data_IF_246513863604
#
_entry.id   IF_246513863604
#
_cell.length_a   1.000
_cell.length_b   1.000
_cell.length_c   1.000
_cell.angle_alpha   90.00
_cell.angle_beta   90.00
_cell.angle_gamma   90.00
#
_symmetry.space_group_name_H-M   'P 1'
#
loop_
_entity.id
_entity.type
_entity.pdbx_description
1 polymer ?
#
# COMPACT_ATOMS: atom_id res chain seq x y z
N UNK A 1 10.11 15.35 -68.61
CA UNK A 1 8.70 14.40 -68.59
C UNK A 1 9.61 13.60 -67.07
N UNK A 2 8.55 14.23 -65.64
CA UNK A 2 8.95 13.66 -64.61
C UNK A 2 8.41 12.22 -64.53
N UNK A 3 8.97 11.21 -63.95
CA UNK A 3 8.28 9.78 -63.62
C UNK A 3 8.32 9.89 -62.36
N UNK A 4 6.48 9.71 -62.22
CA UNK A 4 6.21 9.74 -60.97
C UNK A 4 6.58 8.46 -60.58
N UNK A 5 7.08 8.66 -59.02
CA UNK A 5 7.59 7.97 -57.90
C UNK A 5 6.04 6.91 -57.69
N UNK A 6 5.94 5.40 -57.58
CA UNK A 6 5.12 5.40 -57.24
C UNK A 6 4.59 5.06 -55.48
N UNK A 7 4.21 4.84 -54.53
CA UNK A 7 3.94 5.47 -52.89
C UNK A 7 4.28 4.06 -52.58
N UNK A 8 4.97 3.85 -51.72
CA UNK A 8 5.02 3.22 -50.97
C UNK A 8 4.09 2.07 -49.90
N UNK A 9 3.85 0.81 -49.48
CA UNK A 9 2.63 0.72 -49.07
C UNK A 9 3.20 0.39 -47.65
N UNK A 10 2.12 1.21 -46.73
CA UNK A 10 2.73 1.16 -45.69
C UNK A 10 1.80 -0.20 -45.08
N UNK A 11 3.43 -1.18 -44.74
CA UNK A 11 2.77 -2.37 -43.94
C UNK A 11 1.78 -1.63 -42.35
N UNK A 12 0.63 -1.90 -42.57
CA UNK A 12 -0.55 -2.08 -41.41
C UNK A 12 0.11 -3.07 -40.67
N UNK A 13 0.56 -2.79 -39.40
CA UNK A 13 0.93 -3.76 -37.66
C UNK A 13 -0.68 -4.50 -38.17
N UNK A 14 -0.03 -5.75 -38.47
CA UNK A 14 -1.53 -6.68 -38.07
C UNK A 14 -1.53 -6.41 -36.55
N UNK A 15 -3.40 -6.41 -36.08
CA UNK A 15 -3.38 -6.29 -35.09
C UNK A 15 -3.22 -7.64 -34.45
N UNK A 16 -2.53 -7.75 -32.84
CA UNK A 16 -2.19 -9.08 -32.41
C UNK A 16 -3.51 -9.90 -32.17
N UNK A 17 -2.93 -11.38 -32.79
CA UNK A 17 -3.89 -12.02 -32.28
C UNK A 17 -4.14 -11.86 -30.77
N UNK A 18 -5.51 -12.60 -30.07
CA UNK A 18 -5.59 -12.66 -28.60
C UNK A 18 -4.95 -13.80 -28.19
N UNK A 19 -3.91 -13.77 -27.00
CA UNK A 19 -2.94 -14.96 -26.93
C UNK A 19 -3.83 -15.94 -26.17
N UNK A 20 -3.37 -17.20 -26.45
CA UNK A 20 -4.09 -18.07 -25.69
C UNK A 20 -4.44 -18.12 -24.13
N UNK A 21 -5.27 -17.85 -23.79
CA UNK A 21 -5.73 -17.95 -22.59
C UNK A 21 -5.75 -18.80 -21.49
N UNK A 22 -4.67 -19.12 -20.46
CA UNK A 22 -4.58 -20.44 -19.20
C UNK A 22 -5.20 -19.07 -17.80
N UNK A 23 -6.77 -19.61 -17.67
CA UNK A 23 -7.13 -19.51 -16.49
C UNK A 23 -6.60 -20.37 -15.44
N UNK A 24 -6.03 -19.69 -14.19
CA UNK A 24 -5.42 -20.80 -13.06
C UNK A 24 -6.15 -20.37 -12.07
N UNK A 25 -6.60 -21.23 -11.32
CA UNK A 25 -7.44 -21.36 -9.82
C UNK A 25 -6.43 -20.72 -8.57
N UNK A 26 -6.70 -19.80 -8.13
CA UNK A 26 -5.40 -19.57 -7.15
C UNK A 26 -5.53 -20.48 -5.84
N UNK A 27 -6.25 -21.29 -5.18
CA UNK A 27 -6.22 -21.92 -4.61
C UNK A 27 -5.66 -23.50 -4.70
N UNK A 28 -6.03 -23.86 -6.34
CA UNK A 28 -5.38 -24.91 -6.36
C UNK A 28 -4.17 -25.20 -7.17
N UNK A 29 -4.06 -24.38 -8.39
CA UNK A 29 -2.80 -23.65 -9.15
C UNK A 29 -3.07 -24.32 -10.91
N UNK A 30 -3.94 -24.96 -10.25
CA UNK A 30 -4.36 -26.12 -11.63
C UNK A 30 -4.96 -25.12 -12.68
N UNK A 31 -5.18 -25.53 -14.14
CA UNK A 31 -5.62 -24.69 -15.31
C UNK A 31 -6.97 -25.01 -15.24
N UNK A 32 -8.00 -23.73 -15.15
CA UNK A 32 -9.60 -24.33 -15.45
C UNK A 32 -9.50 -23.94 -16.48
N UNK A 33 -10.37 -25.75 -16.86
CA UNK A 33 -11.00 -25.16 -17.80
C UNK A 33 -12.84 -25.01 -18.47
N UNK A 34 -13.62 -25.06 -17.40
CA UNK A 34 -14.82 -25.30 -17.15
C UNK A 34 -14.87 -24.49 -16.00
N UNK A 35 -15.31 -22.92 -16.03
CA UNK A 35 -15.89 -21.92 -15.09
C UNK A 35 -17.07 -22.56 -14.70
N UNK A 36 -17.57 -23.32 -13.46
CA UNK A 36 -18.63 -23.48 -13.55
C UNK A 36 -18.86 -22.86 -12.43
N UNK A 37 -20.49 -22.49 -12.83
CA UNK A 37 -21.72 -21.36 -12.60
C UNK A 37 -22.13 -21.86 -11.21
N UNK A 38 -21.90 -20.98 -10.16
CA UNK A 38 -22.48 -21.78 -8.52
C UNK A 38 -23.43 -20.61 -8.58
N UNK A 39 -24.70 -20.87 -8.39
CA UNK A 39 -25.82 -19.44 -7.98
C UNK A 39 -25.31 -19.56 -6.63
N UNK A 40 -24.48 -17.92 -6.46
CA UNK A 40 -24.12 -17.02 -5.17
C UNK A 40 -25.60 -16.76 -4.47
N UNK A 41 -26.20 -18.06 -3.34
CA UNK A 41 -27.35 -17.54 -2.37
C UNK A 41 -26.84 -16.21 -1.44
N UNK A 42 -26.90 -15.42 -2.41
CA UNK A 42 -26.18 -14.53 -0.88
C UNK A 42 -25.27 -14.44 0.28
N UNK A 43 -23.97 -13.33 0.26
CA UNK A 43 -23.10 -13.18 0.90
C UNK A 43 -23.12 -13.29 2.44
N UNK A 44 -22.67 -14.33 3.16
CA UNK A 44 -22.95 -14.25 4.51
C UNK A 44 -21.55 -13.42 5.24
N UNK A 45 -21.27 -12.37 5.22
CA UNK A 45 -20.38 -11.18 5.89
C UNK A 45 -19.78 -11.54 7.32
N UNK A 46 -20.59 -11.81 8.18
CA UNK A 46 -20.26 -12.46 9.13
C UNK A 46 -19.19 -13.90 9.27
N UNK A 47 -19.90 -14.55 7.70
CA UNK A 47 -18.79 -15.64 7.68
C UNK A 47 -17.21 -16.00 7.55
N UNK A 48 -17.29 -14.88 6.55
CA UNK A 48 -16.33 -13.91 5.85
C UNK A 48 -15.76 -12.93 6.80
N UNK A 49 -15.84 -12.66 7.75
CA UNK A 49 -15.32 -11.54 8.91
C UNK A 49 -14.66 -12.40 9.56
N UNK A 50 -15.46 -13.73 10.39
CA UNK A 50 -15.06 -14.55 10.86
C UNK A 50 -13.80 -15.42 10.41
N UNK A 51 -13.66 -15.82 9.22
CA UNK A 51 -12.94 -16.29 8.10
C UNK A 51 -11.56 -15.81 7.90
N UNK A 52 -11.43 -13.73 7.92
CA UNK A 52 -10.42 -13.37 7.67
C UNK A 52 -9.58 -12.72 9.01
N UNK A 53 -10.56 -13.00 9.85
CA UNK A 53 -10.21 -12.63 11.66
C UNK A 53 -9.16 -13.91 11.86
N UNK A 54 -9.72 -14.87 11.44
CA UNK A 54 -9.08 -16.24 12.08
C UNK A 54 -7.80 -16.75 10.88
N UNK A 55 -7.34 -15.91 9.80
CA UNK A 55 -6.34 -16.07 9.07
C UNK A 55 -5.42 -14.98 9.89
N UNK A 56 -5.92 -13.88 10.14
CA UNK A 56 -4.92 -12.37 10.49
C UNK A 56 -4.36 -12.57 11.41
N UNK A 57 -5.26 -13.23 13.04
CA UNK A 57 -5.05 -12.97 13.98
C UNK A 57 -3.48 -14.27 14.06
N UNK A 58 -2.84 -15.23 13.66
CA UNK A 58 -1.54 -15.63 14.11
C UNK A 58 -0.91 -14.89 13.33
N UNK A 59 -0.87 -13.93 12.30
CA UNK A 59 0.11 -12.80 11.63
C UNK A 59 0.18 -11.91 13.07
N UNK A 60 -0.82 -11.29 13.22
CA UNK A 60 -0.82 -10.28 13.94
C UNK A 60 0.21 -10.71 15.73
N UNK A 61 -0.08 -12.06 15.59
CA UNK A 61 0.63 -12.66 17.23
C UNK A 61 2.22 -12.69 16.90
N UNK A 62 2.76 -13.30 15.20
CA UNK A 62 4.09 -13.32 14.88
C UNK A 62 4.46 -11.84 14.93
N UNK A 63 3.97 -10.69 14.67
CA UNK A 63 4.41 -9.52 14.38
C UNK A 63 4.60 -8.57 15.51
N UNK A 64 3.95 -9.26 16.88
CA UNK A 64 4.02 -8.52 18.26
C UNK A 64 5.40 -9.39 18.35
N UNK A 65 5.37 -10.91 18.54
CA UNK A 65 6.41 -11.67 18.76
C UNK A 65 7.97 -10.52 17.98
N UNK A 66 7.83 -10.69 16.78
CA UNK A 66 9.00 -10.04 16.26
C UNK A 66 9.34 -8.82 16.74
N UNK A 67 8.42 -7.70 17.36
CA UNK A 67 8.52 -6.74 18.20
C UNK A 67 9.09 -6.85 19.18
N UNK A 68 8.38 -7.68 19.98
CA UNK A 68 9.27 -8.04 21.28
C UNK A 68 10.93 -8.37 21.23
N UNK A 69 11.07 -9.31 20.67
CA UNK A 69 12.20 -9.83 20.13
C UNK A 69 13.68 -8.73 19.95
N UNK A 70 12.55 -8.06 18.38
CA UNK A 70 13.73 -6.01 18.59
C UNK A 70 13.64 -5.67 19.61
N UNK A 71 12.44 -5.19 20.82
CA UNK A 71 13.00 -4.53 22.36
C UNK A 71 14.04 -5.20 22.63
N UNK A 72 13.79 -6.36 23.34
CA UNK A 72 15.20 -7.36 23.38
C UNK A 72 16.32 -6.88 23.18
N UNK A 73 16.56 -7.38 21.69
CA UNK A 73 17.44 -6.45 20.94
C UNK A 73 18.03 -5.40 21.33
N UNK A 74 17.27 -4.05 21.32
CA UNK A 74 17.45 -2.75 21.60
C UNK A 74 18.03 -2.71 22.96
N UNK A 75 17.25 -3.22 24.71
CA UNK A 75 17.90 -3.18 25.27
C UNK A 75 19.52 -4.09 25.97
N UNK A 76 19.55 -4.91 24.82
CA UNK A 76 20.97 -5.42 24.67
C UNK A 76 21.67 -4.59 24.43
N UNK A 77 21.51 -3.78 23.53
CA UNK A 77 22.05 -2.67 22.72
C UNK A 77 22.35 -1.94 23.92
N UNK A 78 21.67 -1.18 24.62
CA UNK A 78 21.78 -0.50 25.66
C UNK A 78 22.39 -0.72 26.27
N UNK A 79 22.20 -2.47 27.37
CA UNK A 79 23.31 -3.27 28.37
C UNK A 79 24.45 -2.82 27.94
N UNK A 80 24.86 -2.85 26.58
CA UNK A 80 26.45 -2.67 25.56
C UNK A 80 26.97 -1.87 25.53
N UNK A 81 26.03 -0.79 25.15
CA UNK A 81 26.28 0.82 25.25
C UNK A 81 27.20 1.00 26.86
N UNK A 82 26.52 1.02 27.79
CA UNK A 82 26.57 1.27 29.13
C UNK A 82 27.59 0.54 29.70
N UNK A 83 28.49 -1.02 28.80
CA UNK A 83 29.27 -1.70 29.33
C UNK A 83 28.96 -2.48 30.34
N UNK A 84 27.93 -2.55 30.42
CA UNK A 84 26.92 -3.90 31.64
C UNK A 84 27.30 -5.21 31.09
N UNK A 85 26.85 -5.33 29.94
CA UNK A 85 27.15 -6.05 28.83
C UNK A 85 28.04 -5.97 27.90
N UNK A 86 29.80 -6.99 28.02
CA UNK A 86 30.64 -6.62 27.05
C UNK A 86 30.71 -7.81 26.49
N UNK A 87 29.98 -7.92 25.69
CA UNK A 87 30.60 -9.37 24.57
C UNK A 87 31.94 -9.55 24.39
N UNK A 88 32.19 -11.00 24.05
CA UNK A 88 33.76 -10.99 23.58
C UNK A 88 34.08 -10.94 22.20
N UNK A 89 35.18 -10.71 21.84
CA UNK A 89 35.61 -10.68 20.31
C UNK A 89 35.56 -9.58 19.59
N UNK A 90 34.85 -8.70 19.64
CA UNK A 90 34.44 -7.28 18.85
C UNK A 90 34.59 -6.34 19.95
N UNK A 91 34.92 -4.79 19.53
CA UNK A 91 34.98 -3.52 19.80
C UNK A 91 33.08 -3.13 19.90
N UNK A 92 33.21 -2.16 21.21
CA UNK A 92 31.64 -2.32 22.09
C UNK A 92 31.04 -1.61 20.56
N UNK A 93 31.55 -0.59 20.34
CA UNK A 93 30.84 0.21 18.57
C UNK A 93 30.42 -0.94 17.93
N UNK A 94 31.07 -1.89 17.03
CA UNK A 94 30.40 -2.70 16.52
C UNK A 94 29.29 -3.88 17.02
N UNK A 95 29.33 -4.07 17.90
CA UNK A 95 28.78 -5.10 18.92
C UNK A 95 27.06 -4.33 19.01
N UNK A 96 27.13 -3.16 19.10
CA UNK A 96 26.00 -2.29 19.56
C UNK A 96 25.41 -1.76 18.22
N UNK A 97 25.99 -1.36 16.67
CA UNK A 97 25.98 -1.51 15.54
C UNK A 97 25.28 -3.12 15.11
N UNK A 98 25.60 -4.29 15.33
CA UNK A 98 25.27 -4.96 14.87
C UNK A 98 23.63 -5.74 15.69
N UNK A 99 23.50 -5.48 16.98
CA UNK A 99 22.41 -5.23 17.64
C UNK A 99 21.37 -4.07 16.65
N UNK A 100 21.58 -3.15 16.33
CA UNK A 100 20.30 -1.94 15.85
C UNK A 100 19.98 -2.82 14.34
N UNK A 101 21.14 -3.28 13.87
CA UNK A 101 20.91 -4.17 12.21
C UNK A 101 20.06 -5.24 12.29
N UNK A 102 20.30 -5.87 13.74
CA UNK A 102 19.46 -7.00 13.79
C UNK A 102 18.02 -7.04 14.10
N UNK A 103 17.69 -5.93 15.39
CA UNK A 103 16.59 -5.17 15.59
C UNK A 103 15.65 -4.56 14.60
N UNK A 104 16.59 -3.47 13.92
CA UNK A 104 15.84 -3.21 12.64
C UNK A 104 15.30 -4.45 11.37
N UNK A 105 15.98 -5.03 11.52
CA UNK A 105 15.94 -6.68 10.45
C UNK A 105 14.44 -6.90 11.17
N UNK A 106 14.30 -7.12 12.79
CA UNK A 106 12.87 -7.66 13.58
C UNK A 106 11.69 -6.67 13.88
N UNK A 107 12.12 -5.51 13.49
CA UNK A 107 11.27 -4.37 13.61
C UNK A 107 10.26 -4.31 12.39
N UNK A 108 11.12 -4.54 11.44
CA UNK A 108 10.68 -4.01 9.58
C UNK A 108 9.79 -5.57 9.42
N UNK A 109 10.61 -6.96 9.83
CA UNK A 109 9.56 -7.94 9.40
C UNK A 109 8.45 -8.26 10.11
N UNK A 110 8.20 -7.27 11.51
CA UNK A 110 6.67 -7.30 12.25
C UNK A 110 6.07 -6.33 11.41
N UNK A 111 6.59 -5.11 10.99
CA UNK A 111 5.82 -4.71 9.93
C UNK A 111 5.55 -4.77 8.94
N UNK A 112 6.02 -5.69 8.02
CA UNK A 112 5.60 -6.81 6.82
C UNK A 112 4.79 -7.10 7.09
N UNK A 113 4.70 -7.92 7.96
CA UNK A 113 4.15 -9.20 8.69
C UNK A 113 2.73 -8.08 8.99
N UNK A 114 2.92 -6.81 10.20
CA UNK A 114 1.47 -6.51 10.03
C UNK A 114 0.94 -5.98 9.40
N UNK A 115 1.33 -5.29 8.34
CA UNK A 115 0.51 -5.46 7.28
C UNK A 115 -0.19 -6.12 6.08
N UNK A 116 0.93 -7.08 5.92
CA UNK A 116 -0.23 -8.13 5.39
C UNK A 116 -1.54 -9.10 5.97
N UNK A 117 -1.47 -8.71 7.74
CA UNK A 117 -2.43 -9.20 8.59
C UNK A 117 -3.84 -8.54 8.01
N UNK A 118 -3.30 -6.54 8.11
CA UNK A 118 -4.45 -5.78 7.62
C UNK A 118 -4.79 -5.79 6.40
N UNK A 119 -3.95 -6.47 5.66
CA UNK A 119 -4.23 -6.46 4.13
C UNK A 119 -5.22 -7.56 4.37
N UNK A 120 -5.22 -8.69 5.19
CA UNK A 120 -6.41 -9.86 5.19
C UNK A 120 -7.69 -9.30 5.83
N UNK A 121 -7.28 -8.83 6.86
CA UNK A 121 -8.50 -8.43 8.08
C UNK A 121 -8.65 -6.79 8.69
N UNK A 122 -9.11 -6.09 7.60
CA UNK A 122 -9.10 -4.45 7.72
C UNK A 122 -9.49 -3.85 8.85
N UNK A 123 -9.68 -2.54 8.99
CA UNK A 123 -10.27 -2.29 9.85
C UNK A 123 -11.60 -1.35 9.11
N UNK A 124 -12.49 -1.46 10.02
CA UNK A 124 -13.95 -0.38 9.71
C UNK A 124 -13.29 1.33 9.61
N UNK A 125 -13.73 1.92 8.25
CA UNK A 125 -13.46 3.51 8.68
C UNK A 125 -14.57 3.99 9.72
N UNK A 126 -15.63 3.31 9.92
CA UNK A 126 -16.67 3.56 11.20
C UNK A 126 -15.28 4.15 11.89
N UNK A 127 -14.48 3.35 12.93
CA UNK A 127 -14.43 3.51 13.61
C UNK A 127 -12.82 4.23 13.45
N UNK A 128 -12.59 5.27 13.06
CA UNK A 128 -11.43 6.02 12.70
C UNK A 128 -9.69 5.95 13.43
N UNK A 129 -10.16 6.07 15.31
CA UNK A 129 -9.16 5.78 15.52
C UNK A 129 -8.54 4.32 15.33
N UNK A 130 -9.28 3.34 15.39
CA UNK A 130 -8.87 1.55 14.71
C UNK A 130 -8.42 1.58 13.91
N UNK A 131 -8.77 2.46 13.05
CA UNK A 131 -8.46 2.25 11.53
C UNK A 131 -7.10 3.17 11.43
N UNK A 132 -6.70 4.43 12.14
CA UNK A 132 -5.32 5.17 12.23
C UNK A 132 -4.73 3.92 13.24
N UNK A 133 -4.93 3.27 13.92
CA UNK A 133 -3.99 2.62 15.19
C UNK A 133 -3.30 1.48 14.42
N UNK A 134 -4.38 0.59 13.54
CA UNK A 134 -4.28 -0.36 12.56
C UNK A 134 -3.03 -0.18 11.29
N UNK A 135 -3.41 0.86 10.49
CA UNK A 135 -2.81 1.39 9.56
C UNK A 135 -1.63 1.67 9.66
N UNK A 136 -0.99 2.61 10.61
CA UNK A 136 0.19 3.19 11.22
C UNK A 136 0.66 2.52 12.32
N UNK A 137 0.37 1.30 12.79
CA UNK A 137 0.99 0.66 14.01
C UNK A 137 2.48 0.61 13.19
N UNK A 138 2.65 -0.03 12.40
CA UNK A 138 4.34 0.05 11.80
C UNK A 138 5.16 0.75 11.89
N UNK A 139 4.62 2.16 11.61
CA UNK A 139 5.77 3.58 11.74
C UNK A 139 5.97 3.59 12.96
N UNK A 140 4.63 3.55 13.74
CA UNK A 140 4.39 3.93 15.33
C UNK A 140 5.31 2.92 16.00
N UNK A 141 5.30 1.94 15.68
CA UNK A 141 6.66 0.55 16.51
C UNK A 141 8.09 1.16 16.14
N UNK A 142 8.15 1.71 14.59
CA UNK A 142 9.45 1.96 14.56
C UNK A 142 10.04 3.35 15.15
N UNK A 143 9.18 4.12 15.18
CA UNK A 143 9.35 5.32 16.34
C UNK A 143 9.75 4.83 17.81
N UNK A 144 9.30 4.21 18.24
CA UNK A 144 8.87 3.65 19.45
C UNK A 144 10.35 2.68 19.91
N UNK A 145 10.77 1.87 18.80
CA UNK A 145 11.91 1.34 19.01
C UNK A 145 13.19 2.22 18.85
N UNK A 146 13.13 3.31 17.49
CA UNK A 146 14.49 4.22 17.18
C UNK A 146 14.89 5.65 18.25
N UNK A 147 13.28 6.19 17.96
CA UNK A 147 13.89 7.41 18.67
C UNK A 147 14.46 7.20 20.14
N UNK A 148 14.06 6.53 20.69
CA UNK A 148 14.17 6.24 22.63
C UNK A 148 16.43 6.02 22.37
N UNK A 149 16.85 4.91 21.55
CA UNK A 149 18.02 4.44 21.92
C UNK A 149 18.97 5.64 20.89
N UNK A 150 18.42 6.42 19.73
CA UNK A 150 18.88 7.77 19.59
C UNK A 150 19.31 8.60 20.12
N UNK A 151 18.20 9.23 21.13
CA UNK A 151 18.46 10.03 22.28
C UNK A 151 19.41 9.79 23.52
N UNK A 152 19.34 8.11 23.84
CA UNK A 152 20.04 7.63 24.67
C UNK A 152 21.40 7.68 24.49
N UNK A 153 21.67 7.74 23.08
CA UNK A 153 23.51 7.65 22.42
C UNK A 153 24.12 9.07 22.54
N UNK A 154 23.05 9.73 21.91
CA UNK A 154 23.39 11.20 21.92
C UNK A 154 23.87 11.62 23.25
N UNK A 155 23.04 11.52 24.80
CA UNK A 155 23.11 11.82 25.50
C UNK A 155 24.25 11.15 26.52
N UNK A 156 24.31 9.72 25.94
CA UNK A 156 25.28 9.12 27.15
C UNK A 156 26.40 10.11 26.93
N UNK A 157 27.62 10.08 28.26
CA UNK A 157 28.60 10.55 28.73
C UNK A 157 30.07 9.80 28.31
N UNK A 158 29.49 8.06 28.53
CA UNK A 158 30.95 6.95 28.37
C UNK A 158 31.15 7.16 27.50
N UNK A 159 30.39 6.99 25.76
CA UNK A 159 30.71 7.11 24.56
C UNK A 159 31.09 8.03 23.56
N UNK A 160 32.25 7.37 23.60
CA UNK A 160 33.55 8.18 22.66
C UNK A 160 32.45 8.94 21.35
N UNK A 161 32.85 9.93 21.19
CA UNK A 161 32.32 11.22 20.46
C UNK A 161 32.41 10.29 18.39
N UNK A 162 32.80 9.04 18.41
CA UNK A 162 33.11 8.39 17.37
C UNK A 162 31.79 7.05 16.99
N UNK A 163 32.02 6.69 18.03
CA UNK A 163 30.76 5.54 18.54
C UNK A 163 29.53 6.54 18.85
N UNK A 164 29.50 7.30 19.86
CA UNK A 164 27.85 8.26 19.40
C UNK A 164 27.52 8.92 17.79
N UNK A 165 28.13 9.01 16.99
CA UNK A 165 28.06 9.93 15.95
C UNK A 165 27.24 8.61 15.06
N UNK A 166 28.11 7.42 14.98
CA UNK A 166 28.37 6.32 14.32
C UNK A 166 27.35 6.00 14.54
N UNK A 167 26.98 5.62 15.51
CA UNK A 167 25.58 4.63 16.32
C UNK A 167 24.03 5.21 15.97
N UNK A 168 24.23 7.14 16.37
CA UNK A 168 23.54 7.48 16.08
C UNK A 168 22.88 7.75 14.58
N UNK A 169 23.66 7.84 13.68
CA UNK A 169 23.45 7.71 12.55
C UNK A 169 22.80 5.91 12.22
N UNK A 170 23.43 5.23 12.28
CA UNK A 170 22.85 4.17 11.99
C UNK A 170 21.35 3.77 12.14
N UNK A 171 21.01 3.92 13.84
CA UNK A 171 19.79 3.87 14.08
C UNK A 171 18.85 5.59 13.57
N UNK A 172 19.13 6.25 12.93
CA UNK A 172 18.58 7.57 12.52
C UNK A 172 18.66 6.71 10.68
N UNK A 173 18.95 6.44 10.20
CA UNK A 173 18.93 5.39 9.15
C UNK A 173 17.77 4.29 9.70
N UNK A 174 17.69 3.72 10.13
CA UNK A 174 17.07 2.45 10.51
C UNK A 174 15.58 2.72 10.89
N UNK A 175 15.08 4.29 11.72
CA UNK A 175 13.84 4.76 11.62
C UNK A 175 12.97 5.37 10.54
N UNK A 176 13.92 5.66 9.51
CA UNK A 176 13.42 6.11 8.12
C UNK A 176 13.13 4.92 7.58
N UNK A 177 14.28 4.05 7.51
CA UNK A 177 14.09 3.09 6.39
C UNK A 177 12.68 2.00 7.44
N UNK A 178 12.30 2.12 8.55
CA UNK A 178 11.56 1.38 9.11
C UNK A 178 10.71 1.85 9.05
N UNK A 179 10.11 3.24 9.42
CA UNK A 179 8.88 3.91 8.92
C UNK A 179 8.67 3.93 7.58
N UNK A 180 9.41 4.01 6.70
CA UNK A 180 8.97 3.98 5.04
C UNK A 180 8.26 2.53 5.03
N UNK A 181 9.30 1.45 5.12
CA UNK A 181 9.22 0.38 5.13
C UNK A 181 7.75 -0.42 5.79
N UNK A 182 7.58 0.20 6.92
CA UNK A 182 6.25 0.00 7.59
C UNK A 182 5.41 0.41 7.29
N UNK A 183 5.43 1.37 6.78
CA UNK A 183 4.07 2.26 6.14
C UNK A 183 3.45 1.44 5.00
N UNK A 184 2.04 1.64 5.65
CA UNK A 184 0.74 0.99 4.65
C UNK A 184 0.56 1.88 3.32
N UNK A 185 1.16 1.69 2.34
CA UNK A 185 1.17 2.77 1.47
C UNK A 185 -0.67 2.50 0.59
N UNK A 186 -1.55 1.09 0.91
CA UNK A 186 -2.44 1.19 0.18
C UNK A 186 -3.79 0.16 1.12
N UNK A 187 -4.17 1.26 2.08
CA UNK A 187 -4.95 0.64 3.11
C UNK A 187 -6.23 0.13 2.44
N UNK A 188 -6.51 -1.18 2.81
CA UNK A 188 -8.09 -1.43 2.56
C UNK A 188 -9.00 -1.58 2.97
N UNK A 189 -10.23 -1.15 3.01
CA UNK A 189 -11.40 -0.91 4.42
C UNK A 189 -12.15 -2.09 4.76
N UNK A 190 -12.73 -2.22 5.70
CA UNK A 190 -13.54 -3.55 5.84
C UNK A 190 -14.64 -3.01 4.86
N UNK A 191 -15.32 -2.35 5.03
CA UNK A 191 -16.66 -1.57 4.07
C UNK A 191 -16.28 -2.08 2.08
N UNK A 192 -14.77 -1.89 1.76
CA UNK A 192 -14.43 -2.24 0.45
C UNK A 192 -14.40 -3.30 0.15
N UNK A 193 -14.04 -4.03 1.24
CA UNK A 193 -14.06 -5.91 1.03
C UNK A 193 -15.51 -6.24 0.72
N UNK A 194 -16.08 -5.84 2.03
CA UNK A 194 -17.69 -6.01 2.09
C UNK A 194 -18.81 -5.59 0.50
N UNK A 195 -18.41 -4.76 0.07
CA UNK A 195 -18.98 -4.09 -1.19
C UNK A 195 -18.24 -4.95 -2.59
N UNK A 196 -17.34 -5.41 -2.50
CA UNK A 196 -16.54 -6.20 -3.19
C UNK A 196 -17.16 -8.21 -2.97
N UNK A 197 -17.43 -8.33 -2.06
CA UNK A 197 -17.71 -9.77 -2.08
C UNK A 197 -18.93 -9.26 -2.29
N UNK A 198 -20.38 -8.39 -2.19
CA UNK A 198 -21.02 -8.15 -2.58
C UNK A 198 -21.20 -7.78 -4.16
N UNK A 199 -20.19 -7.64 -4.69
CA UNK A 199 -20.56 -7.05 -6.09
C UNK A 199 -19.79 -8.23 -7.02
N UNK A 200 -18.96 -8.72 -6.68
CA UNK A 200 -18.48 -10.16 -7.24
C UNK A 200 -19.82 -11.29 -6.99
N UNK A 201 -21.15 -11.57 -6.10
CA UNK A 201 -21.70 -12.06 -5.86
C UNK A 201 -23.31 -11.68 -7.07
N UNK A 202 -23.04 -10.41 -7.51
CA UNK A 202 -24.18 -9.75 -8.50
C UNK A 202 -23.49 -9.65 -9.60
N UNK A 203 -22.31 -9.36 -9.93
CA UNK A 203 -21.96 -9.03 -11.27
C UNK A 203 -20.62 -9.91 -11.41
N UNK A 204 -20.66 -11.33 -11.38
CA UNK A 204 -19.88 -12.34 -11.50
C UNK A 204 -21.14 -13.75 -11.67
N UNK A 205 -20.57 -14.13 -12.91
CA UNK A 205 -21.52 -15.50 -13.38
C UNK A 205 -21.26 -16.40 -12.83
N UNK A 206 -20.09 -16.48 -12.12
CA UNK A 206 -19.69 -17.91 -11.30
C UNK A 206 -18.71 -17.17 -9.84
N UNK A 207 -19.41 -15.92 -9.47
CA UNK A 207 -19.08 -15.52 -8.14
C UNK A 207 -17.77 -15.43 -7.72
N UNK A 208 -16.94 -15.33 -8.71
CA UNK A 208 -15.28 -15.74 -8.69
C UNK A 208 -14.96 -14.35 -9.79
N UNK A 209 -13.75 -13.79 -8.89
CA UNK A 209 -12.86 -12.61 -9.78
C UNK A 209 -11.87 -12.77 -10.02
N UNK A 210 -11.86 -12.24 -11.68
CA UNK A 210 -10.12 -12.43 -12.29
C UNK A 210 -9.14 -11.27 -12.39
N UNK A 211 -8.24 -11.83 -12.04
CA UNK A 211 -6.70 -11.04 -12.24
C UNK A 211 -5.40 -11.47 -12.93
N UNK A 212 -4.29 -10.76 -13.73
CA UNK A 212 -3.09 -10.55 -14.41
C UNK A 212 -2.05 -10.63 -12.65
N UNK A 213 -0.89 -11.41 -13.38
CA UNK A 213 -0.01 -10.89 -12.03
C UNK A 213 0.42 -9.60 -12.13
N UNK A 214 0.12 -8.86 -13.00
CA UNK A 214 0.75 -7.56 -12.79
C UNK A 214 -0.87 -6.29 -12.13
N UNK A 215 -0.43 -5.08 -11.66
CA UNK A 215 -1.27 -4.27 -11.72
C UNK A 215 -2.33 -4.43 -10.36
N UNK A 216 -3.10 -3.65 -10.01
CA UNK A 216 -3.93 -3.79 -9.16
C UNK A 216 -5.59 -3.91 -9.44
N UNK A 217 -6.25 -4.01 -10.61
CA UNK A 217 -7.08 -4.64 -10.97
C UNK A 217 -7.75 -5.74 -10.74
N UNK A 218 -8.77 -5.86 -10.46
CA UNK A 218 -9.44 -7.13 -10.51
C UNK A 218 -10.77 -7.05 -11.92
N UNK A 219 -11.56 -8.25 -12.24
CA UNK A 219 -12.61 -8.05 -13.10
C UNK A 219 -13.41 -9.49 -12.62
N UNK A 220 -14.51 -8.67 -12.89
CA UNK A 220 -16.20 -9.69 -12.77
C UNK A 220 -16.28 -10.69 -13.49
N UNK A 221 -15.75 -10.20 -14.69
CA UNK A 221 -15.48 -11.12 -16.07
C UNK A 221 -15.19 -11.41 -16.69
N UNK A 222 -14.37 -12.57 -17.03
CA UNK A 222 -13.16 -13.74 -17.89
C UNK A 222 -12.93 -12.85 -19.38
N UNK A 223 -14.26 -12.63 -20.21
CA UNK A 223 -13.91 -12.06 -20.94
C UNK A 223 -14.11 -10.72 -21.53
N UNK A 224 -13.75 -10.20 -19.96
CA UNK A 224 -13.22 -8.57 -20.06
C UNK A 224 -12.45 -7.91 -20.94
N UNK A 225 -12.48 -7.09 -22.15
CA UNK A 225 -11.55 -6.39 -22.73
C UNK A 225 -9.98 -6.06 -22.68
N UNK A 226 -9.85 -6.00 -21.22
CA UNK A 226 -8.69 -5.55 -20.43
C UNK A 226 -8.05 -6.78 -20.07
N UNK A 227 -8.61 -7.54 -19.90
CA UNK A 227 -7.81 -9.13 -19.60
C UNK A 227 -6.82 -9.68 -21.65
N UNK A 228 -7.60 -9.11 -22.48
CA UNK A 228 -7.60 -9.82 -23.51
C UNK A 228 -5.88 -9.91 -24.07
N UNK A 229 -5.12 -8.69 -23.56
CA UNK A 229 -3.46 -8.68 -23.55
C UNK A 229 -2.56 -9.54 -22.44
N UNK A 230 -3.26 -10.26 -21.68
CA UNK A 230 -2.71 -11.28 -21.01
C UNK A 230 -2.94 -12.73 -21.07
N UNK A 231 -1.56 -13.51 -20.93
CA UNK A 231 -1.30 -15.07 -21.25
C UNK A 231 -1.91 -15.65 -20.29
N UNK A 232 -1.81 -15.53 -18.84
CA UNK A 232 -2.23 -15.67 -17.47
C UNK A 232 -2.51 -14.70 -17.07
N UNK A 233 -4.07 -15.64 -16.68
CA UNK A 233 -5.21 -15.16 -15.08
C UNK A 233 -5.24 -15.99 -14.13
N UNK A 234 -5.46 -15.68 -12.93
CA UNK A 234 -6.03 -15.90 -11.87
C UNK A 234 -7.19 -15.69 -12.12
N UNK A 235 -8.04 -17.03 -11.46
CA UNK A 235 -9.30 -16.55 -10.66
C UNK A 235 -9.55 -16.88 -9.54
N UNK A 236 -10.74 -16.36 -8.84
CA UNK A 236 -10.44 -17.03 -7.18
C UNK A 236 -11.69 -15.89 -6.28
N UNK A 237 -11.11 -15.73 -5.25
CA UNK A 237 -11.98 -14.95 -4.76
C UNK A 237 -11.58 -13.78 -4.22
N UNK A 238 -12.65 -13.09 -3.94
CA UNK A 238 -12.16 -11.54 -3.52
C UNK A 238 -10.62 -11.35 -2.47
N UNK A 239 -10.91 -12.26 -1.49
CA UNK A 239 -9.92 -12.05 -0.46
C UNK A 239 -8.43 -12.82 -1.37
N UNK A 240 -8.67 -13.79 -2.10
CA UNK A 240 -7.56 -14.24 -2.76
C UNK A 240 -6.50 -13.39 -3.91
N UNK A 241 -7.83 -12.38 -4.51
CA UNK A 241 -7.46 -11.22 -5.24
C UNK A 241 -6.48 -10.36 -4.35
N UNK A 242 -7.11 -9.84 -3.17
CA UNK A 242 -6.29 -8.82 -2.63
C UNK A 242 -5.15 -9.13 -1.85
N UNK A 243 -5.25 -10.90 -1.40
CA UNK A 243 -4.18 -11.13 -0.97
C UNK A 243 -2.91 -11.19 -1.65
N UNK A 244 -3.14 -11.12 -3.29
CA UNK A 244 -2.18 -11.35 -4.20
C UNK A 244 -2.02 -10.64 -5.10
N UNK A 245 -0.30 -9.70 -4.69
CA UNK A 245 -0.07 -8.35 -5.33
C UNK A 245 -1.06 -7.20 -5.07
N UNK A 246 -1.89 -6.85 -3.99
CA UNK A 246 -2.81 -5.89 -3.48
C UNK A 246 -4.16 -6.14 -4.96
N UNK A 247 -4.34 -6.94 -5.42
CA UNK A 247 -5.68 -6.73 -6.39
C UNK A 247 -6.71 -5.65 -5.32
N UNK A 248 -6.83 -4.37 -5.24
CA UNK A 248 -8.04 -3.43 -4.52
C UNK A 248 -8.98 -2.95 -5.08
N UNK A 249 -8.82 -2.88 -6.62
CA UNK A 249 -8.91 -1.75 -7.41
C UNK A 249 -10.11 -2.70 -8.19
N UNK A 250 -11.69 -2.41 -8.57
CA UNK A 250 -11.84 -3.62 -9.54
C UNK A 250 -11.93 -2.83 -10.81
N UNK A 251 -12.17 -3.32 -12.16
CA UNK A 251 -12.21 -2.81 -13.10
C UNK A 251 -13.26 -1.83 -13.39
N UNK A 252 -12.97 -0.62 -13.78
CA UNK A 252 -14.79 0.40 -13.68
C UNK A 252 -15.68 -0.26 -15.20
N UNK A 253 -15.47 -0.81 -16.05
CA UNK A 253 -16.16 -1.37 -17.03
C UNK A 253 -16.31 -3.00 -16.73
N UNK A 254 -16.16 -3.64 -15.62
CA UNK A 254 -16.96 -4.84 -14.96
C UNK A 254 -17.71 -4.39 -14.27
N UNK A 255 -17.31 -3.45 -13.27
CA UNK A 255 -18.32 -2.76 -12.22
C UNK A 255 -19.55 -1.92 -12.55
N UNK A 256 -19.86 -1.69 -13.91
CA UNK A 256 -20.50 -0.77 -14.36
C UNK A 256 -22.06 -1.73 -14.81
N UNK A 257 -22.83 -1.77 -14.08
CA UNK A 257 -24.05 -2.08 -14.37
C UNK A 257 -25.51 -1.05 -14.53
N UNK A 258 -25.74 -1.34 -15.85
CA UNK A 258 -26.81 0.06 -16.02
C UNK A 258 -26.86 1.25 -16.67
N UNK A 259 -24.94 0.85 -16.80
CA UNK A 259 -24.60 2.59 -16.95
C UNK A 259 -24.01 3.36 -15.36
N UNK A 260 -23.91 2.87 -14.61
CA UNK A 260 -23.89 2.75 -13.06
C UNK A 260 -22.86 1.98 -12.47
N UNK A 261 -21.64 2.92 -11.95
CA UNK A 261 -20.81 2.48 -11.20
C UNK A 261 -21.60 1.51 -9.59
N UNK A 262 -21.28 0.41 -9.71
CA UNK A 262 -21.94 -0.73 -8.95
C UNK A 262 -20.90 -0.39 -7.02
N UNK A 263 -19.73 -0.19 -7.37
CA UNK A 263 -19.16 0.07 -6.17
C UNK A 263 -19.14 1.36 -5.53
N UNK A 264 -18.85 2.09 -4.31
CA UNK A 264 -18.58 3.11 -4.03
C UNK A 264 -17.67 3.54 -3.88
N UNK A 265 -17.07 4.37 -4.90
CA UNK A 265 -15.55 4.78 -5.53
C UNK A 265 -14.98 5.56 -3.85
N UNK A 266 -13.88 5.12 -3.70
CA UNK A 266 -12.95 5.60 -2.48
C UNK A 266 -11.80 6.10 -3.12
N UNK A 267 -12.26 6.80 -4.36
CA UNK A 267 -11.53 7.23 -5.10
C UNK A 267 -11.18 8.50 -4.93
N UNK A 268 -12.33 9.39 -4.02
CA UNK A 268 -12.62 10.88 -3.99
C UNK A 268 -12.04 11.67 -3.20
N UNK A 269 -10.77 11.00 -2.40
CA UNK A 269 -10.29 11.61 -1.11
C UNK A 269 -9.07 11.71 -1.27
N UNK A 270 -8.06 11.03 -2.52
CA UNK A 270 -6.64 11.38 -2.27
C UNK A 270 -6.23 12.65 -3.90
N UNK A 271 -7.06 13.36 -3.96
CA UNK A 271 -7.19 14.71 -4.67
C UNK A 271 -7.62 15.99 -4.44
N UNK A 272 -6.55 16.34 -3.02
CA UNK A 272 -6.93 17.82 -2.86
C UNK A 272 -5.90 18.11 -2.10
N UNK A 273 -4.44 17.99 -2.95
CA UNK A 273 -3.39 18.67 -2.75
C UNK A 273 -2.59 19.27 -3.90
N UNK A 274 -3.83 19.86 -4.68
CA UNK A 274 -3.08 21.55 -5.77
C UNK A 274 -2.90 22.44 -4.59
N UNK A 275 -2.35 23.09 -4.01
CA UNK A 275 -2.11 24.18 -3.40
C UNK A 275 -2.24 25.56 -4.94
N UNK A 276 -3.34 26.19 -4.73
CA UNK A 276 -3.28 27.72 -5.22
C UNK A 276 -3.30 28.30 -4.07
N UNK A 277 -2.20 29.10 -3.69
CA UNK A 277 -1.85 29.77 -3.28
C UNK A 277 -2.83 31.64 -3.16
N UNK A 278 -3.42 30.95 -2.09
CA UNK A 278 -4.47 32.69 -2.03
C UNK A 278 -3.54 33.73 -1.45
N UNK A 279 -1.84 33.86 -1.74
CA UNK A 279 -0.97 35.45 -1.74
C UNK A 279 -2.37 35.93 -0.74
N UNK A 280 -2.15 36.50 0.37
CA UNK A 280 -2.28 37.09 1.52
C UNK A 280 -2.18 39.03 0.29
N UNK A 281 -2.61 39.53 -0.24
CA UNK A 281 -2.38 40.88 -0.46
C UNK A 281 -2.12 41.86 0.41
N UNK A 282 -1.58 42.25 0.90
CA UNK A 282 -1.15 43.67 1.95
C UNK A 282 -1.87 44.60 1.47
N UNK A 283 -2.59 45.40 2.48
CA UNK A 283 -3.03 46.69 1.95
C UNK A 283 -2.17 47.83 1.74
N UNK A 284 -2.37 48.92 1.08
CA UNK A 284 -2.17 49.96 1.16
C UNK A 284 -3.10 51.06 -0.42
N UNK A 285 -3.65 52.05 0.24
CA UNK A 285 -4.23 53.07 -0.38
C UNK A 285 -2.75 53.38 -0.08
N UNK A 286 -3.14 54.89 -0.87
CA UNK A 286 -4.07 55.83 -1.78
C UNK A 286 -3.07 56.05 -3.12
N UNK A 287 -4.02 57.25 -3.39
CA UNK A 287 -4.21 58.28 -4.59
C UNK A 287 -4.34 58.37 -5.86
N UNK A 288 -5.79 59.48 -6.18
CA UNK A 288 -5.55 59.97 -6.82
C UNK A 288 -6.26 59.53 -8.26
N UNK A 289 -7.67 59.44 -9.18
CA UNK A 289 -7.75 60.33 -10.32
C UNK A 289 -8.07 61.52 -10.49
N UNK A 290 -7.24 62.19 -11.53
CA UNK A 290 -7.63 63.14 -11.74
C UNK A 290 -6.44 63.60 -13.76
N UNK A 291 -7.61 62.47 -14.56
CA UNK A 291 -7.92 62.85 -15.66
C UNK A 291 -9.07 63.51 -16.28
N UNK A 292 -9.39 64.96 -16.66
CA UNK A 292 -8.93 65.43 -17.48
C UNK A 292 -9.13 65.17 -18.94
N UNK A 293 -11.09 65.22 -18.97
CA UNK A 293 -11.30 64.88 -20.25
C UNK A 293 -11.80 66.26 -20.78
N UNK A 294 -10.87 66.93 -21.85
CA UNK A 294 -11.93 68.10 -22.42
C UNK A 294 -12.92 68.02 -23.23
N UNK A 295 -14.31 68.51 -22.82
CA UNK A 295 -14.99 68.59 -23.56
C UNK A 295 -15.50 70.41 -23.99
N UNK A 296 -14.91 70.71 -24.91
CA UNK A 296 -15.32 71.97 -25.74
C UNK A 296 -16.86 71.62 -26.35
N UNK A 297 -18.13 73.11 -25.15
CA UNK A 297 -18.93 73.33 -26.32
C UNK A 297 -19.54 74.65 -25.54
N UNK A 298 -19.43 75.76 -26.08
CA UNK A 298 -20.07 77.07 -26.33
C UNK A 298 -20.72 77.70 -24.93
#
# INVERSE_FOLDING_TARGET
MAEKKSPAKRVSKRVDDPKDRKFIDRSTGESVTDVKAHSVSGVDLDASHARRRSQAMPLRIVAFVLWLVGIVMEVLAVLEMNGTFNFPGLDRMWWVIILLVVDFGFVLAGSLTWNRANSIDPASKKNAVAYWIQTELGVIIAVIAFAPIILLTLMNKDLDKKTKTVCSIVAGVALVAAGLGGANWQPTTSEAYDQAEVAAAQLADDGEVYWTASGDVYHFNPDCPHLKRSAEIYSGTIEEAFADNHKTRACKDCATEGGRYVLKDEADDSSQSDGSDESGDTGDEPDGSADAETVDEE
#
